data_IF_670194369810
#
_entry.id   IF_670194369810
#
_cell.length_a   1.000
_cell.length_b   1.000
_cell.length_c   1.000
_cell.angle_alpha   90.00
_cell.angle_beta   90.00
_cell.angle_gamma   90.00
#
_symmetry.space_group_name_H-M   'P 1'
#
loop_
_entity.id
_entity.type
_entity.pdbx_description
1 polymer ?
#
# COMPACT_ATOMS: atom_id res chain seq x y z
N UNK A 1 -10.82 20.74 -3.91
CA UNK A 1 -9.94 20.71 -3.14
C UNK A 1 -9.44 18.79 -4.32
N UNK A 2 -8.28 19.19 -5.02
CA UNK A 2 -8.50 17.97 -5.92
C UNK A 2 -7.35 17.55 -5.12
N UNK A 3 -7.58 15.77 -4.97
CA UNK A 3 -6.73 14.91 -4.29
C UNK A 3 -5.32 14.83 -4.96
N UNK A 4 -4.36 15.20 -4.72
CA UNK A 4 -3.05 15.12 -4.99
C UNK A 4 -2.52 13.49 -5.16
N UNK A 5 -3.23 12.86 -5.30
CA UNK A 5 -2.98 11.18 -5.07
C UNK A 5 -2.74 10.41 -6.65
N UNK A 6 -1.24 10.55 -7.32
CA UNK A 6 -0.84 10.38 -8.61
C UNK A 6 -1.08 8.63 -8.56
N UNK A 7 -1.49 8.65 -10.08
CA UNK A 7 -2.03 7.26 -10.31
C UNK A 7 -0.65 6.20 -10.08
N UNK A 8 -0.75 4.90 -9.84
CA UNK A 8 0.20 3.49 -9.50
C UNK A 8 -0.17 3.38 -10.79
N UNK A 9 0.75 2.50 -11.74
CA UNK A 9 1.46 1.98 -12.93
C UNK A 9 2.29 0.91 -13.02
N UNK A 10 2.04 -0.31 -13.45
CA UNK A 10 2.49 -1.29 -13.57
C UNK A 10 1.33 -2.88 -12.39
N UNK A 11 2.16 -3.50 -12.06
CA UNK A 11 1.29 -4.75 -11.59
C UNK A 11 2.51 -6.04 -11.01
N UNK A 12 1.97 -6.24 -10.47
CA UNK A 12 2.60 -7.30 -9.72
C UNK A 12 1.34 -8.48 -9.33
N UNK A 13 2.03 -9.42 -9.03
CA UNK A 13 1.60 -11.02 -8.90
C UNK A 13 2.59 -11.87 -7.88
N UNK A 14 1.83 -11.84 -6.33
CA UNK A 14 2.64 -12.81 -5.48
C UNK A 14 3.86 -12.28 -5.34
N UNK A 15 3.70 -10.87 -5.42
CA UNK A 15 5.27 -10.23 -4.42
C UNK A 15 5.20 -10.27 -3.36
N UNK A 16 6.33 -9.83 -2.80
CA UNK A 16 6.48 -9.49 -1.42
C UNK A 16 5.96 -8.07 -0.96
N UNK A 17 4.77 -7.89 0.14
CA UNK A 17 4.00 -6.44 0.51
C UNK A 17 5.31 -5.90 0.62
N UNK A 18 6.42 -5.77 1.22
CA UNK A 18 7.25 -4.38 1.18
C UNK A 18 7.83 -4.24 -0.30
N UNK A 19 8.27 -5.10 -1.27
CA UNK A 19 8.53 -4.96 -2.79
C UNK A 19 7.06 -4.09 -3.24
N UNK A 20 5.58 -4.80 -3.29
CA UNK A 20 4.59 -4.51 -3.94
C UNK A 20 3.88 -2.74 -3.52
N UNK A 21 5.07 -2.51 -1.83
CA UNK A 21 4.80 -1.09 -1.43
C UNK A 21 5.85 -0.03 -1.91
N UNK A 22 6.92 -0.28 -2.46
CA UNK A 22 7.67 0.27 -2.75
C UNK A 22 7.56 0.82 -4.02
N UNK A 23 6.91 -0.14 -4.97
CA UNK A 23 6.41 0.17 -6.56
C UNK A 23 5.34 0.80 -6.53
N UNK A 24 3.98 0.56 -5.33
CA UNK A 24 3.05 1.58 -5.64
C UNK A 24 2.89 2.91 -5.13
N UNK A 25 4.04 2.74 -4.14
CA UNK A 25 3.69 4.41 -3.14
C UNK A 25 4.83 5.35 -4.19
N UNK A 26 4.26 6.65 -4.15
CA UNK A 26 5.05 7.61 -4.89
C UNK A 26 6.17 7.89 -4.09
N UNK A 27 7.94 8.26 -4.71
CA UNK A 27 8.66 9.13 -3.79
C UNK A 27 8.00 10.41 -3.16
N UNK A 28 8.49 10.49 -1.85
CA UNK A 28 8.28 11.76 -0.95
C UNK A 28 7.15 10.99 0.40
N UNK A 29 6.32 10.20 -0.08
CA UNK A 29 5.60 9.73 1.42
C UNK A 29 6.33 8.84 2.15
N UNK A 30 6.21 8.59 3.02
CA UNK A 30 6.80 8.03 4.24
C UNK A 30 5.65 6.32 4.52
N UNK A 31 6.52 5.34 4.39
CA UNK A 31 6.13 4.47 4.47
C UNK A 31 6.18 4.11 6.04
N UNK A 32 5.25 3.80 6.81
CA UNK A 32 5.52 2.63 7.87
C UNK A 32 4.69 1.62 7.86
N UNK A 33 5.19 0.55 8.61
CA UNK A 33 4.27 -0.95 8.91
C UNK A 33 4.42 -1.08 10.47
N UNK A 34 3.86 -1.38 10.69
CA UNK A 34 3.27 -1.56 12.60
C UNK A 34 4.14 -3.11 12.64
N UNK A 35 4.25 -3.08 13.99
CA UNK A 35 5.23 -4.43 14.33
C UNK A 35 5.04 -5.90 13.94
N UNK A 36 3.65 -5.63 13.70
CA UNK A 36 3.13 -7.22 13.40
C UNK A 36 2.87 -7.36 12.08
N UNK A 37 2.85 -6.35 11.65
CA UNK A 37 2.81 -6.80 9.65
C UNK A 37 3.48 -8.11 9.37
N UNK A 38 3.37 -8.77 8.50
CA UNK A 38 4.10 -9.57 7.67
C UNK A 38 4.73 -8.74 6.44
N UNK A 39 5.67 -8.60 6.23
CA UNK A 39 6.19 -7.40 4.81
C UNK A 39 6.55 -8.68 3.68
N UNK A 40 6.64 -9.78 4.36
CA UNK A 40 6.79 -10.84 3.14
C UNK A 40 5.71 -11.68 2.90
N UNK A 41 4.91 -11.27 3.13
CA UNK A 41 3.27 -11.70 2.91
C UNK A 41 3.04 -11.71 1.34
N UNK A 42 2.68 -12.94 0.53
CA UNK A 42 2.45 -12.61 -1.47
C UNK A 42 1.25 -11.54 -1.56
N UNK A 43 1.01 -10.65 -2.05
CA UNK A 43 0.23 -9.82 -2.46
C UNK A 43 -0.03 -9.72 -4.08
N UNK A 44 -1.23 -9.68 -4.17
CA UNK A 44 -1.65 -8.84 -5.44
C UNK A 44 -1.72 -7.39 -5.67
N UNK A 45 -1.25 -7.03 -6.96
CA UNK A 45 -1.53 -5.30 -6.95
C UNK A 45 -1.61 -5.18 -8.07
N UNK A 46 -2.57 -4.39 -8.79
CA UNK A 46 -2.61 -3.55 -10.45
C UNK A 46 -2.52 -2.04 -10.13
N UNK A 47 -2.12 -1.67 -10.97
CA UNK A 47 -1.95 -0.11 -11.15
C UNK A 47 -3.49 0.43 -11.87
N UNK A 48 -3.27 1.51 -12.35
CA UNK A 48 -4.51 2.32 -13.08
C UNK A 48 -5.39 2.69 -12.13
N UNK A 49 -5.29 2.77 -10.95
CA UNK A 49 -6.28 3.92 -9.83
C UNK A 49 -4.74 4.92 -8.93
N UNK A 50 -5.52 5.63 -8.42
CA UNK A 50 -4.83 6.06 -7.34
C UNK A 50 -3.79 5.35 -6.20
N UNK A 51 -2.42 5.31 -5.97
CA UNK A 51 -1.69 5.08 -5.44
C UNK A 51 -2.29 4.48 -4.21
N UNK A 52 -2.78 5.10 -3.20
CA UNK A 52 -3.66 4.88 -2.01
C UNK A 52 -4.84 3.94 -1.99
N UNK A 53 -5.55 3.76 -3.26
CA UNK A 53 -6.56 3.16 -3.50
C UNK A 53 -6.22 1.40 -3.56
N UNK A 54 -4.85 1.88 -4.98
CA UNK A 54 -4.04 0.41 -5.14
C UNK A 54 -3.49 -0.28 -3.43
N UNK A 55 -2.90 0.61 -3.32
CA UNK A 55 -2.08 -0.21 -1.79
C UNK A 55 -3.42 -0.65 -0.67
N UNK A 56 -4.37 0.39 -0.68
CA UNK A 56 -5.21 -0.68 0.41
C UNK A 56 -6.03 -1.86 0.03
N UNK A 57 -6.00 -1.95 -1.30
CA UNK A 57 -6.48 -3.63 -1.86
C UNK A 57 -5.57 -4.53 -1.98
N UNK A 58 -3.95 -3.76 -2.30
CA UNK A 58 -3.10 -4.81 -1.88
C UNK A 58 -3.03 -5.28 -0.86
N UNK A 59 -3.19 -4.41 0.56
CA UNK A 59 -2.55 -4.93 2.17
C UNK A 59 -4.07 -5.94 2.47
N UNK A 60 -5.47 -5.54 1.73
CA UNK A 60 -6.43 -6.11 2.16
C UNK A 60 -6.40 -7.69 2.28
N UNK A 61 -5.43 -8.15 0.94
CA UNK A 61 -5.25 -9.32 0.80
C UNK A 61 -5.33 -10.27 1.65
N UNK A 62 -3.36 -9.89 2.88
CA UNK A 62 -3.19 -9.88 4.01
C UNK A 62 -4.21 -9.78 5.22
N UNK A 63 -5.33 -9.35 4.78
CA UNK A 63 -6.43 -9.00 6.73
C UNK A 63 -6.22 -7.46 6.74
N UNK A 64 -4.90 -6.94 6.44
CA UNK A 64 -4.38 -5.45 6.68
C UNK A 64 -5.57 -4.14 6.56
N UNK A 65 -5.03 -3.12 6.91
CA UNK A 65 -5.57 -1.93 6.28
C UNK A 65 -4.47 -0.89 6.04
N UNK A 66 -4.66 0.30 5.61
CA UNK A 66 -3.60 1.69 5.64
C UNK A 66 -4.18 2.85 5.97
N UNK A 67 -3.40 3.62 6.93
CA UNK A 67 -4.41 5.19 7.07
C UNK A 67 -3.01 5.70 6.51
N UNK A 68 -4.28 6.90 5.90
CA UNK A 68 -3.51 7.56 4.93
C UNK A 68 -3.19 8.98 5.58
N UNK A 69 -2.31 9.39 6.16
CA UNK A 69 -1.99 11.01 6.45
C UNK A 69 -1.32 11.89 5.12
N UNK A 70 -1.18 13.06 5.78
CA UNK A 70 -0.70 14.10 4.10
C UNK A 70 0.30 13.80 3.56
N UNK A 71 1.37 13.33 4.05
CA UNK A 71 3.09 12.50 3.33
C UNK A 71 3.50 11.51 3.95
N UNK A 72 2.22 10.75 4.64
CA UNK A 72 2.87 9.14 5.47
C UNK A 72 1.36 8.21 4.66
N UNK A 73 1.85 6.95 5.04
CA UNK A 73 0.98 6.38 4.63
C UNK A 73 1.80 5.02 6.32
N UNK A 74 1.15 4.37 6.86
CA UNK A 74 0.95 3.37 7.75
C UNK A 74 -0.08 2.35 7.63
N UNK A 75 0.83 1.30 7.49
CA UNK A 75 -0.05 -0.11 7.15
C UNK A 75 0.25 -0.74 8.88
N UNK A 76 -0.82 -1.11 8.72
CA UNK A 76 -1.54 -1.97 10.17
C UNK A 76 -2.58 -2.99 10.18
N UNK A 77 -2.35 -4.34 11.10
CA UNK A 77 -3.49 -4.93 11.10
C UNK A 77 -4.98 -3.79 11.42
N UNK A 78 -5.72 -5.03 10.62
CA UNK A 78 -6.99 -4.71 10.74
C UNK A 78 -7.73 -4.83 12.04
N UNK A 79 -7.84 -4.23 13.29
CA UNK A 79 -8.47 -4.03 14.11
C UNK A 79 -10.02 -5.00 13.98
N UNK A 80 -10.21 -5.88 14.24
CA UNK A 80 -11.58 -6.53 14.30
C UNK A 80 -12.93 -5.80 16.04
#
# INVERSE_FOLDING_TARGET
MASHFRRATGYGRQVPLHFAVRQIVPRGVTVTFAPDIDTEAPVDWQGGREWNKVLASSVAQAGDVIDVGRNKVTIRRRIR
#
